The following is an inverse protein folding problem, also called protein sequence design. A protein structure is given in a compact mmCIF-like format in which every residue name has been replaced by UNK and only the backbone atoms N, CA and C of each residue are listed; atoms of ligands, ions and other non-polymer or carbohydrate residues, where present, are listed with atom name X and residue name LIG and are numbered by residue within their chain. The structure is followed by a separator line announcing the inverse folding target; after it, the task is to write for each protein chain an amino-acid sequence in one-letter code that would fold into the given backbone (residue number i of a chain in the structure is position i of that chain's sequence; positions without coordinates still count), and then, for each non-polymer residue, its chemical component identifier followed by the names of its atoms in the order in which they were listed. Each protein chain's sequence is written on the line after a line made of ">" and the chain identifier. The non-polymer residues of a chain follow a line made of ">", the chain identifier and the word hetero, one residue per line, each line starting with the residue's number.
data_IF_699115181958
#
_entry.id   IF_699115181958
#
_cell.length_a   1.000
_cell.length_b   1.000
_cell.length_c   1.000
_cell.angle_alpha   90.00
_cell.angle_beta   90.00
_cell.angle_gamma   90.00
#
_symmetry.space_group_name_H-M   'P 1'
#
loop_
_entity.id
_entity.type
_entity.pdbx_description
1 polymer ?
#
# COMPACT_ATOMS: atom_id res chain seq x y z
N UNK A 1 -10.56 -3.51 -5.98
CA UNK A 1 -10.11 -4.70 -7.05
C UNK A 1 -10.32 -4.95 -8.53
N UNK A 2 -9.22 -5.16 -8.81
CA UNK A 2 -9.49 -5.49 -10.49
C UNK A 2 -10.07 -7.29 -11.02
N UNK A 3 -11.16 -7.12 -11.43
CA UNK A 3 -12.09 -8.34 -11.46
C UNK A 3 -11.92 -9.13 -12.83
N UNK A 4 -10.68 -8.46 -13.48
CA UNK A 4 -10.75 -9.41 -15.27
C UNK A 4 -9.53 -10.21 -15.06
N UNK A 5 -9.13 -11.01 -15.30
CA UNK A 5 -8.05 -11.78 -15.05
C UNK A 5 -6.66 -11.53 -15.88
N UNK A 6 -7.54 -10.85 -17.17
CA UNK A 6 -6.46 -10.19 -17.80
C UNK A 6 -5.11 -9.09 -17.22
N UNK A 7 -5.78 -8.39 -16.35
CA UNK A 7 -4.94 -7.70 -15.21
C UNK A 7 -4.16 -8.42 -14.35
N UNK A 8 -2.60 -7.97 -14.39
CA UNK A 8 -1.62 -8.44 -13.21
C UNK A 8 -2.51 -8.16 -11.62
N UNK A 9 -3.02 -7.37 -11.33
CA UNK A 9 -3.59 -7.28 -9.97
C UNK A 9 -4.62 -7.80 -9.87
N UNK A 10 -5.21 -9.03 -10.45
CA UNK A 10 -6.39 -9.51 -10.87
C UNK A 10 -6.87 -9.88 -9.11
N UNK A 11 -7.92 -9.41 -8.45
CA UNK A 11 -8.36 -10.18 -6.92
C UNK A 11 -9.91 -11.26 -7.61
N UNK A 12 -9.67 -12.30 -7.54
CA UNK A 12 -11.14 -12.93 -7.42
C UNK A 12 -11.76 -12.58 -6.00
N UNK A 13 -13.61 -12.40 -6.59
CA UNK A 13 -14.32 -11.92 -5.40
C UNK A 13 -14.19 -13.41 -4.48
N UNK A 14 -13.98 -14.54 -4.53
CA UNK A 14 -13.61 -15.65 -3.65
C UNK A 14 -12.54 -15.09 -2.60
N UNK A 15 -11.86 -14.56 -3.18
CA UNK A 15 -10.48 -14.49 -2.16
C UNK A 15 -10.78 -12.88 -1.48
N UNK A 16 -11.31 -11.75 -2.16
CA UNK A 16 -11.93 -10.62 -2.01
C UNK A 16 -13.37 -10.17 -2.03
N UNK A 17 -14.27 -10.29 -1.27
CA UNK A 17 -15.74 -10.44 -1.62
C UNK A 17 -16.25 -8.61 -1.87
N UNK A 18 -15.04 -8.09 -1.21
CA UNK A 18 -15.95 -6.64 -0.85
C UNK A 18 -15.77 -5.96 -2.26
N UNK A 19 -16.66 -4.54 -2.27
CA UNK A 19 -16.44 -4.02 -3.91
C UNK A 19 -15.11 -2.88 -4.01
N UNK A 20 -15.06 -2.65 -2.33
CA UNK A 20 -13.86 -1.77 -2.87
C UNK A 20 -12.56 -2.13 -1.27
N UNK A 21 -11.45 -1.73 -1.91
CA UNK A 21 -10.70 -1.77 -0.12
C UNK A 21 -10.58 -0.72 0.27
N UNK A 22 -10.04 -0.66 1.83
CA UNK A 22 -9.87 0.43 2.49
C UNK A 22 -8.92 1.10 1.77
N UNK A 23 -8.84 2.47 2.58
CA UNK A 23 -7.81 3.09 2.33
C UNK A 23 -6.16 2.34 2.06
N UNK A 24 -5.49 2.73 1.77
CA UNK A 24 -3.85 2.41 1.45
C UNK A 24 -3.36 3.10 0.34
N UNK A 25 -1.88 2.83 1.00
CA UNK A 25 -1.10 4.41 0.81
C UNK A 25 -0.31 3.13 -0.85
N UNK A 26 -0.36 3.61 -1.90
CA UNK A 26 -0.48 3.03 -2.91
C UNK A 26 1.50 3.43 -3.06
N UNK A 27 2.23 2.21 -3.61
CA UNK A 27 3.82 2.25 -4.19
C UNK A 27 3.92 3.65 -4.89
N UNK A 28 5.26 3.89 -5.19
CA UNK A 28 6.13 2.72 -4.93
C UNK A 28 6.68 2.12 -3.99
N UNK A 29 6.23 3.26 -2.85
CA UNK A 29 7.12 3.17 -1.76
C UNK A 29 5.75 3.89 -0.16
N UNK A 30 6.01 3.34 0.95
CA UNK A 30 5.48 4.22 2.00
C UNK A 30 5.82 3.93 3.39
N UNK A 31 5.87 5.11 3.71
CA UNK A 31 6.91 4.90 5.38
C UNK A 31 5.76 4.72 6.41
N UNK A 32 6.60 3.92 7.64
CA UNK A 32 5.68 3.23 8.95
C UNK A 32 6.66 3.14 10.28
N UNK A 33 6.09 3.52 10.81
CA UNK A 33 6.86 3.46 12.13
C UNK A 33 7.54 1.75 12.44
N UNK A 34 8.70 1.46 13.30
CA UNK A 34 8.84 0.20 13.40
C UNK A 34 8.77 -0.77 14.02
N UNK A 35 7.55 -0.35 15.21
CA UNK A 35 6.41 -0.78 15.82
C UNK A 35 5.20 -1.65 15.24
N UNK A 36 5.20 -0.79 13.84
CA UNK A 36 3.65 -1.45 13.39
C UNK A 36 4.19 -2.01 12.69
N UNK A 37 5.27 -2.26 11.79
CA UNK A 37 5.77 -3.82 11.24
C UNK A 37 5.44 -5.29 11.64
N UNK A 38 5.92 -5.22 12.82
CA UNK A 38 5.57 -6.62 13.65
C UNK A 38 3.70 -6.44 13.71
N UNK A 39 3.26 -5.95 14.34
CA UNK A 39 2.02 -6.05 14.11
C UNK A 39 1.33 -6.49 12.79
N UNK A 40 1.33 -5.57 11.82
CA UNK A 40 1.24 -5.82 10.43
C UNK A 40 1.16 -6.62 10.33
N UNK A 41 2.79 -7.70 10.46
CA UNK A 41 2.91 -9.12 9.79
C UNK A 41 2.25 -9.96 10.98
N UNK A 42 1.76 -9.73 11.95
CA UNK A 42 0.88 -10.35 12.91
C UNK A 42 -0.17 -10.64 12.44
N UNK A 43 -1.28 -9.60 12.14
CA UNK A 43 -2.57 -9.58 11.19
C UNK A 43 -2.55 -10.16 10.27
N UNK A 44 -1.50 -10.18 9.07
CA UNK A 44 -1.45 -10.54 7.65
C UNK A 44 -1.59 -11.90 7.92
N UNK A 45 -0.86 -13.19 9.47
CA UNK A 45 -0.91 -14.07 9.31
C UNK A 45 -2.79 -14.62 9.10
N UNK A 46 -3.25 -13.79 9.48
CA UNK A 46 -4.90 -14.57 9.68
C UNK A 46 -6.02 -14.21 8.64
N UNK A 47 -5.01 -13.19 7.98
CA UNK A 47 -5.89 -12.29 6.81
C UNK A 47 -5.80 -13.46 4.96
N UNK A 48 -7.08 -13.37 4.41
CA UNK A 48 -6.46 -13.81 3.06
C UNK A 48 -5.70 -12.88 2.38
N UNK A 49 -4.54 -13.59 1.84
CA UNK A 49 -3.56 -12.80 0.93
C UNK A 49 -4.38 -12.47 -0.04
N UNK A 50 -4.20 -11.09 -0.92
CA UNK A 50 -4.72 -10.56 -2.71
C UNK A 50 -3.25 -10.44 -2.96
N UNK A 51 -3.10 -10.86 -4.73
CA UNK A 51 -2.30 -10.49 -5.39
C UNK A 51 -2.32 -8.77 -5.96
N UNK A 52 -2.93 -8.09 -4.96
CA UNK A 52 -2.59 -6.18 -4.27
C UNK A 52 -1.72 -5.97 -3.30
N UNK A 53 -0.59 -6.10 -3.52
CA UNK A 53 -0.55 -6.00 -2.42
C UNK A 53 -0.22 -4.78 -1.14
N UNK A 54 -0.23 -3.65 -1.97
CA UNK A 54 -0.19 -2.18 -1.62
C UNK A 54 -1.72 -2.50 -0.45
N UNK A 55 -2.49 -2.58 -1.45
CA UNK A 55 -4.11 -3.02 -0.84
C UNK A 55 -3.74 -3.89 0.29
N UNK A 56 -3.09 -5.18 -0.13
CA UNK A 56 -3.18 -6.09 1.24
C UNK A 56 -2.84 -5.43 2.66
N UNK A 57 -1.31 -4.42 2.45
CA UNK A 57 -1.21 -4.00 3.58
C UNK A 57 -2.10 -2.58 4.57
N UNK A 58 -3.22 -2.25 3.18
CA UNK A 58 -4.19 -1.42 3.87
C UNK A 58 -5.32 -2.44 4.73
N UNK A 59 -5.50 -3.60 3.62
CA UNK A 59 -6.67 -4.19 4.57
C UNK A 59 -5.89 -4.37 6.21
N UNK A 60 -4.54 -5.18 6.41
CA UNK A 60 -3.80 -5.08 7.68
C UNK A 60 -3.76 -3.77 8.40
N UNK A 61 -3.83 -2.82 7.80
CA UNK A 61 -3.83 -1.36 8.95
C UNK A 61 -5.67 -1.35 8.80
N UNK A 62 -6.19 -1.59 8.20
CA UNK A 62 -7.38 -1.31 8.74
C UNK A 62 -7.72 -2.17 9.42
N UNK A 63 -7.42 -3.49 9.89
CA UNK A 63 -8.03 -4.48 10.57
C UNK A 63 -7.28 -3.75 12.15
N UNK A 64 -6.16 -3.63 11.94
CA UNK A 64 -5.45 -2.89 13.14
C UNK A 64 -5.76 -1.69 13.80
N UNK A 65 -6.81 -0.67 12.82
CA UNK A 65 -7.62 0.78 13.55
C UNK A 65 -7.02 1.63 12.91
N UNK A 66 -5.48 1.65 12.35
CA UNK A 66 -4.52 2.36 11.86
C UNK A 66 -4.67 3.02 10.59
N UNK A 67 -5.46 4.04 10.71
CA UNK A 67 -5.81 5.63 9.41
C UNK A 67 -3.99 5.48 8.47
N UNK A 68 -3.92 5.72 7.37
CA UNK A 68 -3.28 5.76 6.31
C UNK A 68 -2.90 7.79 6.17
N UNK A 69 -1.88 7.98 5.90
CA UNK A 69 -1.66 9.63 5.50
C UNK A 69 -0.86 9.99 4.19
N UNK A 70 -1.34 10.98 3.74
CA UNK A 70 -1.15 11.49 2.57
C UNK A 70 0.61 12.22 2.52
N UNK A 71 1.93 11.77 1.88
CA UNK A 71 3.05 12.23 2.13
C UNK A 71 3.08 13.45 2.03
N UNK A 72 4.24 14.51 3.10
CA UNK A 72 4.50 16.01 2.03
C UNK A 72 4.58 16.38 0.58
N UNK A 73 4.24 17.13 0.28
CA UNK A 73 3.82 17.16 -1.11
C UNK A 73 5.58 16.99 -1.68
N UNK A 74 5.50 16.83 -3.12
CA UNK A 74 7.30 16.77 -3.47
C UNK A 74 7.71 15.95 -2.72
N UNK A 75 7.99 14.88 -2.08
CA UNK A 75 9.14 13.79 -1.14
C UNK A 75 9.02 12.61 -2.02
N UNK A 76 7.95 12.57 -2.66
CA UNK A 76 7.34 10.70 -3.12
C UNK A 76 7.05 11.24 -4.61
N UNK A 77 7.38 10.57 -5.78
CA UNK A 77 7.58 10.71 -7.17
C UNK A 77 6.95 9.49 -7.69
N UNK A 78 6.06 9.41 -8.34
CA UNK A 78 5.80 8.35 -9.07
C UNK A 78 6.76 8.03 -10.31
N UNK A 79 7.05 8.78 -10.40
CA UNK A 79 7.65 9.11 -12.13
C UNK A 79 8.86 9.17 -11.68
N UNK A 80 9.85 9.11 -13.04
CA UNK A 80 11.11 9.13 -12.52
C UNK A 80 12.07 10.88 -12.54
N UNK A 81 12.36 11.15 -11.97
CA UNK A 81 12.98 12.64 -12.22
C UNK A 81 14.01 12.51 -12.47
N UNK A 82 14.55 13.55 -12.93
CA UNK A 82 15.60 14.20 -13.83
C UNK A 82 17.07 14.50 -12.56
N UNK A 83 17.35 13.82 -12.68
CA UNK A 83 19.20 13.98 -11.31
C UNK A 83 19.00 15.41 -11.41
N UNK A 84 18.61 16.00 -10.14
CA UNK A 84 19.08 17.54 -9.67
C UNK A 84 19.45 17.68 -8.25
N UNK A 85 20.64 17.85 -7.72
CA UNK A 85 21.58 17.42 -6.20
C UNK A 85 20.37 18.35 -5.24
N UNK A 86 19.97 19.94 -5.40
CA UNK A 86 19.30 20.08 -4.49
C UNK A 86 17.92 19.68 -4.14
N UNK A 87 17.16 18.84 -5.71
CA UNK A 87 15.78 18.31 -5.09
C UNK A 87 16.50 16.68 -4.61
N UNK A 88 16.95 16.17 -5.16
CA UNK A 88 17.78 15.05 -4.46
C UNK A 88 17.79 14.91 -3.38
N UNK A 89 18.04 15.66 -2.29
CA UNK A 89 18.41 15.92 -0.83
C UNK A 89 17.12 16.41 -0.38
N UNK A 90 16.01 16.55 -0.82
CA UNK A 90 15.02 16.87 -0.59
C UNK A 90 13.78 15.42 -0.26
N UNK A 91 14.03 14.67 -1.59
CA UNK A 91 12.97 13.50 -1.38
C UNK A 91 13.27 12.36 -0.45
N UNK A 92 12.94 11.83 -0.20
CA UNK A 92 13.15 10.55 0.68
C UNK A 92 13.94 9.44 -0.09
#
# INVERSE_FOLDING_TARGET
>A
PLRNRAYKWFVPREVYPNATYPPYCGGPAYVLSGDLAPRIYGVAQALPAINMEDSFVGICLHALGVGVTDSPPGVFNMFRLEYERCRFSRLV
#
